data_IF_196225907262
#
_entry.id   IF_196225907262
#
_cell.length_a   1.000
_cell.length_b   1.000
_cell.length_c   1.000
_cell.angle_alpha   90.00
_cell.angle_beta   90.00
_cell.angle_gamma   90.00
#
_symmetry.space_group_name_H-M   'P 1'
#
loop_
_entity.id
_entity.type
_entity.pdbx_description
1 polymer ?
#
# COMPACT_ATOMS: atom_id res chain seq x y z
N UNK A 1 -10.82 -18.79 -0.67
CA UNK A 1 -11.57 -19.99 -1.17
C UNK A 1 -13.11 -19.74 -0.83
N UNK A 2 -13.59 -19.69 -0.17
CA UNK A 2 -14.91 -19.12 0.49
C UNK A 2 -15.23 -17.92 -0.47
N UNK A 3 -14.70 -16.76 -0.48
CA UNK A 3 -14.68 -15.48 -0.83
C UNK A 3 -15.32 -15.86 -2.46
N UNK A 4 -14.57 -16.80 -2.96
CA UNK A 4 -14.29 -16.99 -4.51
C UNK A 4 -15.96 -17.82 -4.58
N UNK A 5 -16.49 -18.90 -3.59
CA UNK A 5 -17.46 -19.69 -3.46
C UNK A 5 -18.86 -18.88 -3.63
N UNK A 6 -18.58 -17.78 -3.48
CA UNK A 6 -19.56 -16.63 -3.38
C UNK A 6 -19.64 -15.59 -4.54
N UNK A 7 -18.96 -16.11 -5.56
CA UNK A 7 -18.59 -15.24 -6.35
C UNK A 7 -18.53 -13.48 -6.53
N UNK A 8 -17.44 -13.49 -5.44
CA UNK A 8 -16.71 -12.90 -5.01
C UNK A 8 -15.32 -12.00 -6.17
N UNK A 9 -15.11 -11.34 -6.78
CA UNK A 9 -14.34 -11.30 -8.35
C UNK A 9 -12.77 -10.52 -7.57
N UNK A 10 -12.83 -9.79 -6.74
CA UNK A 10 -11.32 -9.04 -5.92
C UNK A 10 -11.72 -9.10 -4.41
N UNK A 11 -10.43 -9.56 -3.76
CA UNK A 11 -10.18 -9.23 -3.14
C UNK A 11 -9.31 -8.20 -2.30
N UNK A 12 -9.02 -6.95 -1.34
CA UNK A 12 -8.26 -6.66 -1.08
C UNK A 12 -7.53 -6.32 -0.18
N UNK A 13 -6.28 -6.50 0.25
CA UNK A 13 -4.73 -6.76 1.32
C UNK A 13 -4.60 -5.55 2.03
N UNK A 14 -4.59 -5.29 3.37
CA UNK A 14 -4.02 -4.41 4.39
C UNK A 14 -3.32 -4.93 4.95
N UNK A 15 -2.27 -4.99 5.22
CA UNK A 15 -1.35 -5.45 5.91
C UNK A 15 -1.25 -4.75 7.25
N UNK A 16 -0.93 -5.95 8.44
CA UNK A 16 -0.25 -5.36 9.58
C UNK A 16 0.93 -6.07 10.04
N UNK A 17 1.53 -4.93 9.88
CA UNK A 17 2.56 -5.44 10.58
C UNK A 17 3.52 -4.65 11.72
N UNK A 18 4.00 -5.44 12.94
CA UNK A 18 4.44 -5.52 14.16
C UNK A 18 5.62 -4.32 14.32
N UNK A 19 5.31 -3.88 15.26
CA UNK A 19 6.29 -2.49 15.50
C UNK A 19 7.74 -2.52 15.60
N UNK A 20 8.00 -3.80 15.48
CA UNK A 20 9.57 -4.17 15.88
C UNK A 20 10.45 -4.60 14.59
N UNK A 21 9.47 -4.41 13.70
CA UNK A 21 9.57 -4.78 11.72
C UNK A 21 9.39 -3.16 11.07
N UNK A 22 9.06 -2.51 11.79
CA UNK A 22 8.47 -1.05 11.47
C UNK A 22 9.82 -0.08 11.33
N UNK A 23 10.51 0.41 10.69
CA UNK A 23 11.45 1.83 10.62
C UNK A 23 11.34 2.90 9.76
N UNK A 24 11.77 4.43 10.23
CA UNK A 24 11.22 5.40 9.17
C UNK A 24 11.54 5.36 7.92
N UNK A 25 12.26 4.48 6.89
CA UNK A 25 11.92 4.53 5.76
C UNK A 25 11.27 3.27 5.26
N UNK A 26 10.05 2.79 6.27
CA UNK A 26 9.50 1.90 5.70
C UNK A 26 9.88 0.73 4.63
N UNK A 27 11.42 0.47 4.84
CA UNK A 27 11.99 -0.90 3.87
C UNK A 27 11.50 -1.63 3.75
N UNK A 28 10.59 -2.67 4.62
CA UNK A 28 9.60 -3.91 4.75
C UNK A 28 8.48 -3.52 3.53
N UNK A 29 8.12 -2.26 3.07
CA UNK A 29 7.32 -2.36 1.88
C UNK A 29 7.88 -3.03 0.58
N UNK A 30 9.32 -2.99 0.92
CA UNK A 30 10.02 -3.37 -0.72
C UNK A 30 10.34 -4.67 -0.54
N UNK A 31 10.01 -5.30 -0.03
CA UNK A 31 10.79 -6.31 0.66
C UNK A 31 9.55 -7.69 -0.32
N UNK A 32 10.12 -8.37 -1.34
CA UNK A 32 9.58 -9.35 -2.05
C UNK A 32 9.07 -10.34 -1.28
N UNK A 33 9.45 -10.87 0.00
CA UNK A 33 8.48 -11.52 0.95
C UNK A 33 8.21 -11.18 2.13
N UNK A 34 7.58 -10.13 1.90
CA UNK A 34 7.17 -9.38 2.95
C UNK A 34 5.55 -9.88 2.87
N UNK A 35 4.55 -9.82 4.36
CA UNK A 35 3.30 -10.71 4.25
C UNK A 35 2.42 -10.34 3.20
N UNK A 36 1.87 -8.86 2.33
CA UNK A 36 1.62 -9.12 1.67
C UNK A 36 1.90 -9.68 0.25
N UNK A 37 3.10 -9.42 -0.33
CA UNK A 37 3.80 -10.39 -1.32
C UNK A 37 3.34 -11.86 -1.39
N UNK A 38 3.87 -12.31 0.25
CA UNK A 38 3.66 -13.63 0.62
C UNK A 38 2.31 -14.22 0.75
N UNK A 39 1.22 -13.24 0.97
CA UNK A 39 -0.18 -13.65 0.98
C UNK A 39 -0.73 -13.68 -0.50
N UNK A 40 -0.34 -12.69 -1.05
CA UNK A 40 -0.96 -12.50 -2.76
C UNK A 40 -0.50 -13.79 -3.63
N UNK A 41 1.02 -14.74 -3.33
CA UNK A 41 1.50 -15.87 -3.55
C UNK A 41 0.42 -16.75 -3.65
N UNK A 42 0.19 -16.97 -2.37
CA UNK A 42 -0.75 -17.81 -1.43
C UNK A 42 -2.34 -17.89 -2.03
N UNK A 43 -2.76 -16.94 -1.86
CA UNK A 43 -4.14 -16.50 -2.67
C UNK A 43 -3.97 -16.87 -3.95
N UNK A 44 -2.93 -16.95 -4.95
CA UNK A 44 -2.71 -17.03 -6.31
C UNK A 44 -3.23 -18.37 -6.80
N UNK A 45 -2.22 -19.13 -5.89
CA UNK A 45 -1.63 -19.94 -6.27
C UNK A 45 -2.87 -21.17 -5.85
N UNK A 46 -4.07 -21.11 -4.29
CA UNK A 46 -4.64 -21.33 -3.74
C UNK A 46 -5.82 -21.11 -4.92
N UNK A 47 -6.19 -20.00 -5.32
CA UNK A 47 -7.54 -19.98 -6.29
C UNK A 47 -7.27 -18.69 -6.85
N UNK A 48 -6.71 -18.95 -8.27
CA UNK A 48 -6.21 -18.20 -9.64
C UNK A 48 -6.91 -17.42 -10.53
N UNK A 49 -8.45 -17.48 -10.33
CA UNK A 49 -8.76 -16.79 -10.80
C UNK A 49 -9.62 -15.41 -10.24
N UNK A 50 -9.56 -15.21 -9.06
CA UNK A 50 -9.49 -14.74 -7.77
C UNK A 50 -9.03 -13.28 -8.22
N UNK A 51 -9.64 -12.15 -8.49
CA UNK A 51 -8.32 -10.51 -8.49
C UNK A 51 -7.91 -10.63 -7.03
N UNK A 52 -6.46 -9.63 -7.12
CA UNK A 52 -6.12 -9.71 -5.62
C UNK A 52 -6.07 -7.97 -6.17
N UNK A 53 -5.98 -7.22 -5.00
CA UNK A 53 -6.02 -5.87 -4.90
C UNK A 53 -5.01 -5.75 -3.58
N UNK A 54 -3.43 -4.92 -3.75
CA UNK A 54 -2.65 -4.31 -2.72
C UNK A 54 -3.50 -2.89 -2.56
N UNK A 55 -2.53 -2.76 -1.46
CA UNK A 55 -2.75 -1.00 -0.88
C UNK A 55 -1.23 -0.47 -1.15
N UNK A 56 -1.30 0.66 -1.52
CA UNK A 56 0.12 1.04 -1.67
C UNK A 56 -0.14 2.53 -0.78
N UNK A 57 0.82 2.33 0.29
CA UNK A 57 1.69 3.10 0.98
C UNK A 57 2.30 3.11 2.44
N UNK A 58 2.64 4.12 2.69
CA UNK A 58 3.55 3.19 3.81
C UNK A 58 3.78 3.11 5.04
N UNK A 59 2.47 4.23 5.57
CA UNK A 59 2.24 3.90 6.38
C UNK A 59 1.89 2.10 7.67
N UNK A 60 1.50 1.59 7.22
CA UNK A 60 2.14 0.09 7.76
C UNK A 60 3.35 -0.51 8.23
N UNK A 61 4.02 0.55 7.35
CA UNK A 61 5.86 -0.19 7.58
C UNK A 61 6.71 1.05 8.18
N UNK A 62 6.57 2.18 8.42
CA UNK A 62 6.77 3.59 9.07
C UNK A 62 6.73 3.14 10.31
N UNK A 63 7.89 3.77 11.24
CA UNK A 63 7.79 3.71 12.40
C UNK A 63 7.03 4.86 13.09
N UNK A 64 6.67 5.61 11.64
CA UNK A 64 6.14 7.56 12.70
C UNK A 64 4.21 7.11 12.16
N UNK A 65 4.49 6.38 11.31
CA UNK A 65 2.99 5.82 11.00
C UNK A 65 2.20 6.79 9.65
N UNK A 66 3.52 8.36 9.00
CA UNK A 66 2.84 8.39 8.06
C UNK A 66 2.76 7.78 6.95
N UNK A 67 2.09 7.96 5.53
CA UNK A 67 1.69 6.99 4.43
C UNK A 67 3.04 7.50 3.36
N UNK A 68 3.96 8.57 4.25
CA UNK A 68 5.03 8.64 2.88
C UNK A 68 6.17 8.93 4.08
N UNK A 69 7.95 9.41 3.21
CA UNK A 69 8.84 9.14 3.99
C UNK A 69 8.99 10.60 4.57
N UNK A 70 9.63 11.19 5.98
CA UNK A 70 9.70 11.74 6.66
C UNK A 70 10.81 12.33 6.91
N UNK A 71 11.09 14.20 6.79
CA UNK A 71 12.11 14.42 7.29
C UNK A 71 11.57 15.77 7.97
N UNK A 72 12.51 15.77 9.53
CA UNK A 72 11.82 17.18 10.19
C UNK A 72 10.66 17.21 10.19
N UNK A 73 9.55 16.40 10.37
CA UNK A 73 8.11 16.44 10.25
C UNK A 73 7.49 17.35 8.68
N UNK A 74 8.22 16.81 7.48
CA UNK A 74 7.96 16.91 6.73
C UNK A 74 8.04 15.53 5.35
N UNK A 75 6.64 15.43 5.15
CA UNK A 75 6.72 14.71 4.26
C UNK A 75 7.31 14.95 2.59
N UNK A 76 8.49 13.95 1.86
CA UNK A 76 9.12 14.28 1.44
C UNK A 76 8.55 13.83 -0.23
N UNK A 77 7.57 14.58 -0.31
CA UNK A 77 6.71 13.92 -1.83
C UNK A 77 7.22 12.89 -2.65
N UNK A 78 8.56 13.43 -3.63
CA UNK A 78 9.09 13.14 -4.56
C UNK A 78 10.11 11.90 -4.34
N UNK A 79 10.64 11.85 -3.35
CA UNK A 79 10.98 10.67 -2.30
C UNK A 79 10.35 9.65 -2.02
N UNK A 80 9.33 9.63 -1.64
CA UNK A 80 7.95 9.09 -1.24
C UNK A 80 7.72 8.25 -2.70
N UNK A 81 7.65 9.14 -3.87
CA UNK A 81 6.88 8.57 -4.72
C UNK A 81 7.96 7.25 -5.59
N UNK A 82 8.97 7.38 -5.22
CA UNK A 82 10.02 6.32 -5.85
C UNK A 82 9.92 5.12 -5.37
N UNK A 83 9.26 5.16 -3.23
CA UNK A 83 9.32 4.65 -2.52
C UNK A 83 8.20 3.49 -2.80
N UNK A 84 7.12 4.11 -2.99
CA UNK A 84 5.53 3.70 -3.83
C UNK A 84 5.71 3.19 -4.89
N UNK A 85 6.63 3.40 -6.29
CA UNK A 85 6.88 2.34 -7.59
C UNK A 85 7.60 1.20 -7.25
N UNK A 86 8.67 1.15 -6.24
CA UNK A 86 9.52 0.13 -6.06
C UNK A 86 8.60 -0.61 -5.19
N UNK A 87 7.33 -0.40 -4.12
CA UNK A 87 6.28 -1.26 -3.23
C UNK A 87 5.50 -1.62 -4.40
N UNK A 88 4.50 -0.73 -5.32
CA UNK A 88 3.57 -1.39 -6.70
C UNK A 88 4.64 -2.60 -7.17
N UNK A 89 5.71 -2.55 -7.87
CA UNK A 89 6.43 -3.33 -8.61
C UNK A 89 6.76 -4.72 -7.86
N UNK A 90 6.98 -4.63 -6.50
CA UNK A 90 7.26 -6.13 -5.55
C UNK A 90 6.13 -6.47 -5.32
N UNK A 91 4.97 -5.89 -5.22
CA UNK A 91 3.20 -6.45 -4.89
C UNK A 91 3.26 -7.26 -6.35
N UNK A 92 2.68 -6.50 -7.53
CA UNK A 92 2.71 -6.95 -8.80
C UNK A 92 3.70 -8.21 -9.38
N UNK A 93 5.06 -8.26 -9.17
CA UNK A 93 5.62 -9.37 -9.17
C UNK A 93 5.24 -10.38 -8.02
N UNK A 94 4.98 -10.70 -7.28
CA UNK A 94 3.93 -11.39 -6.07
C UNK A 94 2.65 -12.01 -6.87
N UNK A 95 2.10 -11.38 -8.00
CA UNK A 95 1.15 -11.54 -8.80
C UNK A 95 -0.20 -10.88 -8.12
N UNK A 96 -0.10 -9.73 -7.54
CA UNK A 96 -1.39 -8.72 -7.44
C UNK A 96 -1.92 -8.22 -9.00
N UNK A 97 -2.81 -7.87 -9.27
CA UNK A 97 -3.73 -7.71 -10.13
C UNK A 97 -4.12 -6.19 -10.51
N UNK A 98 -4.40 -5.48 -8.91
CA UNK A 98 -4.45 -4.03 -8.83
C UNK A 98 -3.91 -3.44 -7.57
N UNK A 99 -3.31 -2.43 -8.10
CA UNK A 99 -2.42 -1.56 -7.36
C UNK A 99 -3.21 -0.44 -6.63
N UNK A 100 -3.63 -0.12 -5.24
CA UNK A 100 -4.70 0.87 -5.26
C UNK A 100 -3.69 1.86 -4.19
N UNK A 101 -3.09 2.94 -5.08
CA UNK A 101 -2.17 4.06 -3.99
C UNK A 101 -3.09 4.99 -3.34
N UNK A 102 -3.41 4.79 -1.91
CA UNK A 102 -3.88 5.37 -0.63
C UNK A 102 -2.92 6.47 0.01
N UNK A 103 -1.70 6.75 -0.36
CA UNK A 103 -0.79 7.11 -0.02
C UNK A 103 -0.95 9.34 -0.06
N UNK A 104 -1.72 9.72 -0.72
CA UNK A 104 -2.11 11.02 -1.18
C UNK A 104 -0.67 11.92 -1.35
N UNK A 105 -0.02 11.24 -1.74
CA UNK A 105 1.05 11.86 -2.51
C UNK A 105 1.05 12.57 -3.95
N UNK A 106 1.69 13.88 -4.74
CA UNK A 106 0.62 14.04 -5.74
C UNK A 106 2.21 13.59 -6.82
N UNK A 107 0.94 13.30 -7.75
CA UNK A 107 1.50 12.97 -9.05
C UNK A 107 1.51 10.75 -8.88
N UNK A 108 1.59 10.54 -7.83
CA UNK A 108 1.54 8.94 -7.48
C UNK A 108 1.18 7.87 -8.70
N UNK A 109 -0.28 8.42 -9.02
CA UNK A 109 -0.44 7.79 -10.50
C UNK A 109 -0.05 7.26 -11.62
N UNK A 110 0.81 9.01 -12.11
CA UNK A 110 0.95 8.53 -12.87
C UNK A 110 3.01 8.04 -12.63
N UNK A 111 3.54 8.55 -11.27
CA UNK A 111 4.95 7.79 -11.59
C UNK A 111 4.61 5.88 -11.38
N UNK A 112 3.42 5.54 -10.36
CA UNK A 112 3.46 4.15 -10.59
C UNK A 112 3.04 3.34 -12.01
N UNK A 113 2.16 4.13 -12.58
CA UNK A 113 1.83 3.80 -14.55
C UNK A 113 3.37 3.87 -14.81
N UNK A 114 4.14 5.29 -15.01
CA UNK A 114 5.48 4.83 -15.76
C UNK A 114 6.10 3.49 -15.07
N UNK A 115 6.43 3.52 -14.19
CA UNK A 115 7.14 2.33 -13.70
C UNK A 115 6.32 0.87 -13.35
N UNK A 116 4.97 0.28 -13.98
CA UNK A 116 4.82 -0.76 -14.21
C UNK A 116 4.85 -0.39 -15.84
N UNK A 117 4.98 0.31 -16.36
CA UNK A 117 4.79 0.32 -18.04
C UNK A 117 6.34 -0.07 -18.39
N UNK A 118 7.72 0.37 -17.33
CA UNK A 118 8.79 0.43 -17.84
C UNK A 118 9.17 -0.89 -17.56
N UNK A 119 8.30 -1.91 -16.59
CA UNK A 119 9.12 -2.85 -16.24
C UNK A 119 7.87 -4.03 -17.23
N UNK A 120 7.16 -3.70 -17.76
CA UNK A 120 6.51 -4.71 -19.60
C UNK A 120 4.66 -5.10 -18.28
N UNK A 121 4.94 -4.35 -17.31
CA UNK A 121 3.06 -5.03 -16.60
C UNK A 121 2.31 -3.77 -16.93
N UNK A 122 1.96 -3.80 -18.16
CA UNK A 122 1.11 -2.92 -18.99
C UNK A 122 -0.60 -3.08 -18.45
N UNK A 123 -0.92 -4.08 -18.12
CA UNK A 123 -2.21 -4.77 -17.38
C UNK A 123 -2.50 -4.46 -16.82
N UNK A 124 -1.22 -4.41 -15.46
CA UNK A 124 -1.74 -4.42 -14.15
C UNK A 124 -2.96 -2.69 -13.82
N UNK A 125 -4.17 -3.00 -13.41
CA UNK A 125 -4.82 -1.78 -13.28
C UNK A 125 -4.47 -0.64 -12.16
N UNK A 126 -4.69 0.29 -12.14
CA UNK A 126 -4.82 1.08 -10.83
C UNK A 126 -5.68 1.52 -10.55
N UNK A 127 -6.11 1.73 -9.53
CA UNK A 127 -7.54 1.98 -8.65
C UNK A 127 -6.97 2.92 -7.10
N UNK A 128 -6.99 4.34 -8.01
CA UNK A 128 -6.29 5.51 -7.10
C UNK A 128 -7.74 5.71 -5.64
N UNK A 129 -7.13 5.98 -4.94
CA UNK A 129 -8.01 6.82 -3.88
C UNK A 129 -7.94 8.20 -4.34
N UNK A 130 -8.80 8.60 -4.83
CA UNK A 130 -9.05 10.25 -5.47
C UNK A 130 -9.13 11.48 -4.20
N UNK A 131 -9.53 10.78 -3.40
CA UNK A 131 -9.93 11.72 -2.21
C UNK A 131 -9.94 10.76 -0.65
N UNK A 132 -8.88 11.47 0.06
CA UNK A 132 -8.95 10.45 1.55
C UNK A 132 -8.69 11.73 2.45
N UNK A 133 -10.02 11.90 3.41
CA UNK A 133 -10.10 13.07 4.14
C UNK A 133 -10.03 12.47 5.60
N UNK A 134 -9.16 13.01 6.25
CA UNK A 134 -8.27 12.95 7.85
C UNK A 134 -9.12 13.23 8.74
N UNK A 135 -10.18 12.12 8.64
CA UNK A 135 -11.62 11.79 9.17
C UNK A 135 -11.41 11.16 10.34
N UNK A 136 -12.36 11.13 11.73
CA UNK A 136 -12.54 10.33 12.97
C UNK A 136 -12.80 8.82 12.56
N UNK A 137 -13.40 8.94 11.46
CA UNK A 137 -14.03 7.03 10.98
C UNK A 137 -13.20 6.38 10.48
N UNK A 138 -11.32 6.82 10.12
CA UNK A 138 -10.75 6.21 9.99
C UNK A 138 -10.18 5.34 11.57
N UNK A 139 -10.44 5.47 12.48
CA UNK A 139 -9.88 5.37 14.12
C UNK A 139 -10.31 3.47 14.05
N UNK A 140 -11.33 3.55 13.81
CA UNK A 140 -11.22 1.13 13.69
C UNK A 140 -10.11 0.94 12.54
N UNK A 141 -10.38 1.33 11.42
CA UNK A 141 -9.25 1.01 10.13
C UNK A 141 -8.03 1.40 10.71
N UNK A 142 -7.29 2.26 11.36
CA UNK A 142 -6.18 2.62 11.79
C UNK A 142 -5.76 1.53 13.15
N UNK A 143 -7.00 1.15 13.97
CA UNK A 143 -6.68 0.44 14.93
C UNK A 143 -6.46 -1.27 14.24
N UNK A 144 -6.93 -1.64 13.29
CA UNK A 144 -7.24 -2.93 12.52
C UNK A 144 -5.73 -3.33 11.77
N UNK A 145 -5.10 -2.06 11.61
CA UNK A 145 -3.28 -2.23 10.87
C UNK A 145 -2.75 -2.03 11.86
N UNK A 146 -3.06 -1.64 13.31
CA UNK A 146 -1.80 -1.03 14.25
C UNK A 146 -0.75 -0.17 14.12
N UNK A 147 -1.51 0.85 12.94
CA UNK A 147 -1.16 2.63 12.59
C UNK A 147 -1.20 3.74 13.91
N UNK A 148 -2.35 3.41 14.89
CA UNK A 148 -3.44 4.38 15.63
C UNK A 148 -2.01 4.40 17.17
N UNK A 149 -1.12 3.69 17.53
CA UNK A 149 -0.22 4.27 17.93
C UNK A 149 0.74 4.44 17.56
N UNK A 150 1.49 4.31 16.39
CA UNK A 150 2.27 4.61 15.66
C UNK A 150 2.23 6.51 15.47
N UNK A 151 1.28 6.53 15.10
CA UNK A 151 1.40 8.19 14.09
C UNK A 151 1.70 9.13 14.89
N UNK A 152 2.70 9.55 14.47
CA UNK A 152 3.69 10.92 14.94
C UNK A 152 3.32 12.51 14.12
N UNK A 153 2.45 13.19 14.79
CA UNK A 153 1.95 14.70 14.19
C UNK A 153 0.78 14.40 13.24
N UNK A 154 0.71 15.08 12.15
CA UNK A 154 -1.04 15.15 11.63
C UNK A 154 -0.86 15.11 10.04
N UNK A 155 -1.54 13.81 9.72
CA UNK A 155 -2.00 13.46 8.55
C UNK A 155 -2.71 15.01 7.50
N UNK A 156 -3.01 15.45 8.13
CA UNK A 156 -3.99 16.99 7.27
C UNK A 156 -2.79 17.61 6.25
N UNK A 157 -1.71 17.33 6.96
CA UNK A 157 -0.65 18.05 5.99
C UNK A 157 -1.03 17.29 4.41
N UNK A 158 -1.23 16.11 4.24
CA UNK A 158 -1.49 15.95 3.19
C UNK A 158 -2.45 15.06 2.70
N UNK A 159 -3.45 15.08 4.05
CA UNK A 159 -4.47 14.33 3.19
C UNK A 159 -5.80 15.53 3.51
N UNK A 160 -6.94 15.30 2.90
CA UNK A 160 -7.89 16.43 3.05
C UNK A 160 -8.80 16.41 4.34
#
# INVERSE_FOLDING_TARGET
EEAASFGIPVIALFPYTPAEKRDPTGSLAHDPDNLVCRATRAIKAAVPNIGVLCDVALDPYTSHGHDGLLSDDTILNDETLEALVKQALVQVEAGCDIIAPSDMMDGRVGAIRAGLEDAGRKDTQIMSYAAKYASAFYGPFRDAIGSSGALKGDKRTYQM
#
